data_IF_765843592092
#
_entry.id   IF_765843592092
#
_cell.length_a   1.000
_cell.length_b   1.000
_cell.length_c   1.000
_cell.angle_alpha   90.00
_cell.angle_beta   90.00
_cell.angle_gamma   90.00
#
_symmetry.space_group_name_H-M   'P 1'
#
loop_
_entity.id
_entity.type
_entity.pdbx_description
1 polymer ?
#
# COMPACT_ATOMS: atom_id res chain seq x y z
N UNK A 1 1.46 12.14 11.18
CA UNK A 1 2.20 11.33 10.56
C UNK A 1 1.38 11.00 8.91
N UNK A 2 2.51 11.69 7.61
CA UNK A 2 1.47 11.51 6.07
C UNK A 2 1.21 10.16 6.19
N UNK A 3 1.71 9.30 6.56
CA UNK A 3 1.01 7.47 6.42
C UNK A 3 0.04 7.43 6.96
N UNK A 4 -0.62 8.01 7.71
CA UNK A 4 -1.64 8.14 8.46
C UNK A 4 -2.56 8.46 7.94
N UNK A 5 -2.75 9.58 6.93
CA UNK A 5 -3.68 10.84 6.44
C UNK A 5 -3.37 10.80 5.56
N UNK A 6 -2.40 10.47 4.14
CA UNK A 6 -1.79 11.01 3.15
C UNK A 6 -2.59 11.80 2.46
N UNK A 7 -4.04 11.57 2.11
CA UNK A 7 -5.45 11.99 1.79
C UNK A 7 -6.45 11.67 2.40
N UNK A 8 -6.46 11.81 3.47
CA UNK A 8 -8.12 11.16 3.76
C UNK A 8 -8.18 9.94 3.85
N UNK A 9 -7.59 9.20 2.96
CA UNK A 9 -7.53 7.49 2.92
C UNK A 9 -5.99 6.83 3.82
N UNK A 10 -6.80 6.31 4.66
CA UNK A 10 -4.94 5.96 5.65
C UNK A 10 -4.73 5.11 5.17
N UNK A 11 -3.32 4.30 4.98
CA UNK A 11 -2.11 3.64 4.22
C UNK A 11 -2.66 2.51 5.40
N UNK A 12 -2.42 2.82 6.80
CA UNK A 12 -2.26 1.92 7.89
C UNK A 12 -3.53 1.11 8.06
N UNK A 13 -4.27 1.35 7.31
CA UNK A 13 -5.63 0.56 7.49
C UNK A 13 -6.18 -0.48 6.39
N UNK A 14 -4.91 -0.13 5.26
CA UNK A 14 -4.24 -1.39 4.35
C UNK A 14 -3.27 -2.36 4.56
N UNK A 15 -2.43 -1.72 5.04
CA UNK A 15 -0.83 -2.06 5.22
C UNK A 15 -0.63 -2.07 6.24
N UNK A 16 -1.19 -2.26 7.71
CA UNK A 16 -1.08 -2.32 9.25
C UNK A 16 -0.04 -0.62 9.50
N UNK A 17 0.16 -0.84 10.63
CA UNK A 17 0.74 0.41 11.03
C UNK A 17 2.01 0.87 10.89
N UNK A 18 3.14 -0.70 10.28
CA UNK A 18 4.35 -0.35 10.26
C UNK A 18 4.28 -0.51 8.38
N UNK A 19 3.58 -0.98 7.50
CA UNK A 19 3.37 -1.48 6.15
C UNK A 19 3.52 -3.10 5.91
N UNK A 20 3.82 -3.71 6.86
CA UNK A 20 3.76 -5.13 6.99
C UNK A 20 2.28 -6.24 6.09
N UNK A 21 1.17 -4.89 5.84
CA UNK A 21 0.68 -5.80 5.48
C UNK A 21 -0.57 -6.57 6.43
N UNK A 22 -1.51 -7.39 5.69
CA UNK A 22 -2.41 -8.52 6.30
C UNK A 22 -3.80 -7.81 6.97
N UNK A 23 -3.95 -6.44 6.99
CA UNK A 23 -5.45 -6.26 7.45
C UNK A 23 -6.78 -6.39 6.68
N UNK A 24 -7.31 -6.30 6.95
CA UNK A 24 -8.50 -6.97 6.53
C UNK A 24 -9.33 -5.95 5.61
N UNK A 25 -9.60 -5.85 4.50
CA UNK A 25 -9.59 -4.45 3.85
C UNK A 25 -11.60 -5.04 3.60
N UNK A 26 -11.81 -6.02 2.49
CA UNK A 26 -12.69 -6.27 2.47
C UNK A 26 -13.62 -7.50 2.53
N UNK A 27 -14.67 -7.80 3.19
CA UNK A 27 -14.82 -9.39 2.71
C UNK A 27 -15.95 -9.22 1.64
N UNK A 28 -15.95 -10.45 0.74
CA UNK A 28 -16.55 -10.56 -0.53
C UNK A 28 -16.82 -11.59 -0.33
N UNK A 29 -17.66 -12.12 -1.39
CA UNK A 29 -17.91 -13.51 -2.82
C UNK A 29 -17.83 -13.64 -3.73
N UNK A 30 -17.45 -14.72 -4.13
CA UNK A 30 -17.15 -14.77 -5.33
C UNK A 30 -18.70 -15.22 -6.56
N UNK A 31 -18.23 -15.49 -7.86
CA UNK A 31 -19.08 -15.73 -8.81
C UNK A 31 -19.90 -16.62 -8.31
N UNK A 32 -19.32 -17.80 -7.30
CA UNK A 32 -19.84 -19.26 -6.83
C UNK A 32 -19.98 -19.05 -5.21
N UNK A 33 -20.43 -17.55 -4.81
CA UNK A 33 -21.02 -17.81 -3.64
C UNK A 33 -19.79 -17.89 -2.77
N UNK A 34 -18.28 -17.95 -2.74
CA UNK A 34 -17.41 -18.59 -1.92
C UNK A 34 -16.54 -17.53 -1.10
N UNK A 35 -16.69 -17.27 0.28
CA UNK A 35 -16.53 -16.29 1.18
C UNK A 35 -14.89 -16.32 0.43
N UNK A 36 -14.46 -14.59 0.14
CA UNK A 36 -12.91 -14.09 -0.16
C UNK A 36 -12.72 -12.81 0.98
N UNK A 37 -11.65 -12.98 1.28
CA UNK A 37 -11.23 -11.87 2.33
C UNK A 37 -9.92 -11.00 1.65
N UNK A 38 -10.75 -9.65 0.82
CA UNK A 38 -9.22 -8.70 0.64
C UNK A 38 -8.37 -8.75 1.84
N UNK A 39 -7.00 -8.55 1.67
CA UNK A 39 -6.00 -8.16 2.43
C UNK A 39 -5.29 -7.41 2.11
N UNK A 40 -4.52 -6.46 2.53
CA UNK A 40 -3.21 -5.39 2.27
C UNK A 40 -2.13 -6.03 2.11
N UNK A 41 -0.84 -5.98 1.70
CA UNK A 41 0.07 -6.70 1.23
C UNK A 41 0.69 -5.58 2.21
N UNK A 42 2.35 -6.95 1.85
CA UNK A 42 3.45 -6.03 2.74
C UNK A 42 3.46 -5.11 1.64
N UNK A 43 4.33 -3.54 1.80
CA UNK A 43 5.10 -2.36 1.37
C UNK A 43 6.48 -2.33 1.64
N UNK A 44 7.38 -2.91 2.77
CA UNK A 44 8.66 -2.84 3.34
C UNK A 44 9.39 -3.16 2.81
N UNK A 45 8.91 -4.02 2.41
CA UNK A 45 10.42 -4.42 1.32
C UNK A 45 10.09 -3.30 -0.32
N UNK A 46 9.43 -2.28 -0.57
CA UNK A 46 9.02 -2.16 -1.80
C UNK A 46 10.61 -0.74 -2.12
N UNK A 47 10.95 -0.36 -2.67
CA UNK A 47 12.26 0.67 -3.61
C UNK A 47 11.29 1.61 -3.46
N UNK A 48 11.72 3.02 -3.55
CA UNK A 48 11.32 4.66 -3.49
C UNK A 48 10.21 4.41 -4.89
N UNK A 49 10.90 3.93 -6.08
CA UNK A 49 10.50 3.20 -7.37
C UNK A 49 8.91 2.63 -7.54
N UNK A 50 9.38 1.52 -6.53
CA UNK A 50 7.24 1.20 -6.87
C UNK A 50 6.72 1.34 -6.16
N UNK A 51 7.32 2.06 -4.39
CA UNK A 51 6.08 2.86 -3.80
C UNK A 51 5.43 4.49 -4.69
N UNK A 52 6.46 4.68 -5.35
CA UNK A 52 5.92 5.97 -6.02
C UNK A 52 4.91 5.93 -7.19
N UNK A 53 5.25 4.43 -7.55
CA UNK A 53 4.61 3.66 -8.97
C UNK A 53 3.32 3.47 -8.22
N UNK A 54 3.13 2.76 -6.93
CA UNK A 54 1.96 1.96 -6.66
C UNK A 54 0.83 3.44 -5.99
N UNK A 55 1.40 4.22 -5.42
CA UNK A 55 0.79 5.95 -5.13
C UNK A 55 0.30 6.44 -6.18
N UNK A 56 1.06 6.07 -7.24
CA UNK A 56 0.09 6.59 -9.07
C UNK A 56 -0.28 5.61 -9.53
N UNK A 57 -1.18 4.83 -8.51
CA UNK A 57 -2.26 3.80 -9.09
C UNK A 57 -1.45 2.68 -9.95
N UNK A 58 -0.02 2.49 -10.06
CA UNK A 58 1.04 1.73 -11.18
C UNK A 58 1.44 0.33 -10.30
N UNK A 59 1.69 -0.18 -10.97
CA UNK A 59 2.57 -1.68 -9.84
C UNK A 59 3.21 -2.24 -11.44
N UNK A 60 4.31 -3.29 -11.47
CA UNK A 60 4.83 -3.55 -12.45
C UNK A 60 4.61 -5.42 -12.11
N UNK A 61 3.98 -6.15 -12.77
CA UNK A 61 4.10 -7.70 -13.36
C UNK A 61 4.44 -8.44 -14.31
N UNK A 62 5.70 -9.14 -14.23
CA UNK A 62 6.06 -9.69 -15.76
C UNK A 62 6.28 -8.65 -16.67
N UNK A 63 7.03 -7.50 -16.06
CA UNK A 63 7.45 -6.51 -17.04
C UNK A 63 5.96 -5.60 -17.45
N UNK A 64 4.83 -5.87 -17.00
CA UNK A 64 3.85 -5.12 -17.40
C UNK A 64 3.51 -3.94 -16.45
N UNK A 65 2.79 -3.00 -17.17
CA UNK A 65 1.98 -2.22 -15.94
C UNK A 65 0.60 -2.67 -15.77
N UNK A 66 0.25 -2.63 -14.58
CA UNK A 66 -0.94 -3.13 -13.73
C UNK A 66 -1.55 -2.20 -13.26
N UNK A 67 -2.97 -1.90 -12.88
CA UNK A 67 -3.32 -0.55 -11.96
C UNK A 67 -3.67 -1.33 -10.87
N UNK A 68 -3.61 -0.46 -9.51
CA UNK A 68 -4.63 -0.83 -8.19
C UNK A 68 -6.16 -0.88 -8.50
N UNK A 69 -6.94 -2.06 -8.46
CA UNK A 69 -8.63 -1.58 -8.10
C UNK A 69 -9.34 -1.41 -6.79
N UNK A 70 -8.16 -1.03 -6.16
CA UNK A 70 -8.74 -0.93 -4.47
C UNK A 70 -7.82 0.29 -4.23
N UNK A 71 -6.65 0.34 -4.03
CA UNK A 71 -5.83 0.99 -3.18
C UNK A 71 -6.22 2.65 -4.21
N UNK A 72 -6.57 3.58 -4.04
CA UNK A 72 -6.28 4.87 -4.52
C UNK A 72 -5.59 5.56 -5.26
N UNK A 73 -5.29 6.32 -5.66
CA UNK A 73 -4.45 7.67 -6.06
C UNK A 73 -4.05 8.55 -5.47
N UNK A 74 -3.23 8.89 -4.45
CA UNK A 74 -2.41 9.41 -3.62
C UNK A 74 -2.26 11.02 -4.07
N UNK A 75 -2.40 11.62 -5.18
CA UNK A 75 -1.84 12.80 -5.74
C UNK A 75 -0.52 13.42 -5.03
N UNK A 76 0.16 12.53 -4.53
CA UNK A 76 1.51 13.23 -3.54
C UNK A 76 2.76 13.79 -4.48
N UNK A 77 3.37 15.07 -3.77
CA UNK A 77 4.49 15.64 -4.51
C UNK A 77 5.60 14.31 -3.95
N UNK A 78 7.03 14.48 -4.65
CA UNK A 78 7.78 13.74 -4.55
C UNK A 78 8.22 13.73 -3.14
N UNK A 79 8.37 14.88 -2.50
CA UNK A 79 9.02 15.39 -0.93
C UNK A 79 8.08 14.42 0.13
N UNK A 80 6.50 14.45 -0.07
CA UNK A 80 5.75 13.60 0.83
C UNK A 80 5.72 12.43 0.30
N UNK A 81 6.09 11.35 -1.10
CA UNK A 81 6.58 9.76 -1.63
C UNK A 81 7.75 9.70 -0.50
N UNK A 82 8.66 10.53 -0.61
CA UNK A 82 9.86 10.15 0.45
C UNK A 82 9.66 10.14 1.56
N UNK A 83 8.84 11.19 2.15
CA UNK A 83 8.68 11.07 3.50
C UNK A 83 7.93 9.45 3.82
N UNK A 84 6.86 9.33 3.18
CA UNK A 84 6.66 7.85 3.34
C UNK A 84 7.18 6.67 3.17
N UNK A 85 8.20 6.60 2.39
CA UNK A 85 9.55 5.72 2.52
C UNK A 85 9.97 5.72 3.37
N UNK A 86 10.54 6.46 3.94
CA UNK A 86 11.59 6.64 4.83
C UNK A 86 10.82 6.42 6.53
N UNK A 87 9.64 6.27 6.26
CA UNK A 87 9.11 5.77 7.54
C UNK A 87 8.94 4.37 7.41
N UNK A 88 8.61 3.90 6.92
CA UNK A 88 8.48 2.64 6.12
C UNK A 88 9.45 1.84 6.35
N UNK A 89 10.96 1.98 5.77
CA UNK A 89 12.28 2.30 6.17
C UNK A 89 12.94 2.07 7.51
N UNK A 90 12.43 2.59 8.46
CA UNK A 90 12.62 2.95 9.96
C UNK A 90 12.17 2.13 10.50
N UNK A 91 10.49 1.68 10.07
CA UNK A 91 9.46 1.01 10.76
C UNK A 91 10.36 -0.78 10.51
N UNK A 92 10.35 -0.75 9.46
CA UNK A 92 11.02 -1.93 9.28
C UNK A 92 12.75 -2.33 9.51
N UNK A 93 13.42 -1.65 9.98
CA UNK A 93 14.58 -1.39 10.56
C UNK A 93 14.49 -1.17 12.33
N UNK A 94 12.97 -0.72 13.15
CA UNK A 94 13.02 -1.00 14.17
C UNK A 94 12.43 -2.83 14.82
N UNK A 95 11.79 -3.29 13.86
CA UNK A 95 11.48 -4.95 13.83
C UNK A 95 12.34 -5.93 14.11
N UNK A 96 13.33 -5.72 13.35
CA UNK A 96 14.61 -6.65 12.97
C UNK A 96 15.74 -6.02 13.95
#
# INVERSE_FOLDING_TARGET
MLYANPRGISCKQCHGKTGKGGQTIAKYYDKKRNPKILRGVDITSYSLKELKASLKNEYKVNNRIKYHKIMPMYYLTDAEIKAIYDFLQYSNKKEN
#
